data_IF_443467081073
#
_entry.id   IF_443467081073
#
_cell.length_a   1.000
_cell.length_b   1.000
_cell.length_c   1.000
_cell.angle_alpha   90.00
_cell.angle_beta   90.00
_cell.angle_gamma   90.00
#
_symmetry.space_group_name_H-M   'P 1'
#
loop_
_entity.id
_entity.type
_entity.pdbx_description
1 polymer ?
#
# COMPACT_ATOMS: atom_id res chain seq x y z
N UNK A 1 -54.01 44.19 12.26
CA UNK A 1 -52.73 45.12 11.42
C UNK A 1 -52.16 45.47 13.14
N UNK A 2 -51.05 45.06 13.46
CA UNK A 2 -50.07 44.82 14.00
C UNK A 2 -48.93 43.95 13.83
N UNK A 3 -47.93 44.09 12.86
CA UNK A 3 -46.89 44.81 12.45
C UNK A 3 -45.71 44.43 13.34
N UNK A 4 -45.16 43.49 13.04
CA UNK A 4 -43.31 43.43 12.75
C UNK A 4 -42.59 43.94 13.68
N UNK A 5 -42.59 43.61 14.62
CA UNK A 5 -41.36 43.67 15.80
C UNK A 5 -40.63 42.74 16.42
N UNK A 6 -39.43 41.96 15.54
CA UNK A 6 -39.78 40.40 16.15
C UNK A 6 -38.55 39.51 15.19
N UNK A 7 -37.79 40.31 14.62
CA UNK A 7 -36.92 40.11 13.48
C UNK A 7 -35.33 40.38 13.91
N UNK A 8 -35.04 41.35 14.13
CA UNK A 8 -33.97 42.32 14.49
C UNK A 8 -33.67 41.70 15.72
N UNK A 9 -34.36 41.58 16.61
CA UNK A 9 -33.76 41.02 18.53
C UNK A 9 -33.05 39.67 18.14
N UNK A 10 -34.10 38.95 17.68
CA UNK A 10 -33.10 37.24 17.81
C UNK A 10 -31.59 37.42 16.53
N UNK A 11 -31.30 38.17 15.05
CA UNK A 11 -30.17 38.02 15.09
C UNK A 11 -28.93 38.58 15.99
N UNK A 12 -29.37 39.42 16.52
CA UNK A 12 -28.41 40.06 17.91
C UNK A 12 -27.88 39.27 18.69
N UNK A 13 -28.39 37.87 18.92
CA UNK A 13 -28.04 36.81 19.98
C UNK A 13 -27.29 35.75 19.42
N UNK A 14 -27.74 35.63 18.10
CA UNK A 14 -26.52 34.75 17.43
C UNK A 14 -25.38 35.09 17.34
N UNK A 15 -24.51 35.86 17.34
CA UNK A 15 -23.00 36.33 17.20
C UNK A 15 -22.12 36.50 18.08
N UNK A 16 -22.71 36.46 19.59
CA UNK A 16 -22.27 36.65 20.92
C UNK A 16 -21.63 35.07 21.42
N UNK A 17 -21.67 33.94 20.71
CA UNK A 17 -21.60 33.02 20.98
C UNK A 17 -20.34 31.98 20.70
N UNK A 18 -19.70 33.07 19.55
CA UNK A 18 -18.61 31.90 19.16
C UNK A 18 -17.46 32.90 19.47
N UNK A 19 -16.99 33.53 20.48
CA UNK A 19 -15.68 34.14 21.31
C UNK A 19 -15.24 33.28 22.32
N UNK A 20 -15.77 32.72 23.02
CA UNK A 20 -15.06 32.11 24.38
C UNK A 20 -14.65 30.53 23.90
N UNK A 21 -14.45 29.50 23.41
CA UNK A 21 -13.66 28.31 23.52
C UNK A 21 -12.34 28.32 22.82
N UNK A 22 -11.29 28.82 23.43
CA UNK A 22 -9.74 28.88 23.64
C UNK A 22 -8.70 29.22 24.65
N UNK A 23 -9.59 27.92 25.57
CA UNK A 23 -9.00 27.50 26.53
C UNK A 23 -8.44 26.25 26.85
N UNK A 24 -6.82 26.06 26.70
CA UNK A 24 -6.13 24.79 26.00
C UNK A 24 -6.39 23.62 27.62
N UNK A 25 -6.69 22.93 26.69
CA UNK A 25 -6.53 21.31 27.64
C UNK A 25 -5.15 20.55 27.44
N UNK A 26 -4.59 20.31 28.89
CA UNK A 26 -3.41 20.04 29.01
C UNK A 26 -2.96 18.58 28.34
N UNK A 27 -2.22 18.46 27.37
CA UNK A 27 -2.11 17.18 26.96
C UNK A 27 -1.90 15.74 27.71
N UNK A 28 -2.67 14.78 27.67
CA UNK A 28 -2.34 13.55 28.61
C UNK A 28 -1.13 12.56 28.13
N UNK A 29 -0.18 12.70 29.53
CA UNK A 29 0.71 12.32 29.38
C UNK A 29 1.29 10.81 28.79
N UNK A 30 2.25 10.79 28.18
CA UNK A 30 2.60 9.56 27.07
C UNK A 30 2.65 8.29 28.45
N UNK A 31 2.16 7.25 28.10
CA UNK A 31 2.49 6.39 29.05
C UNK A 31 4.02 5.87 29.07
N UNK A 32 4.90 5.02 29.99
CA UNK A 32 6.42 4.66 30.00
C UNK A 32 6.29 3.43 29.10
N UNK A 33 7.09 3.29 28.20
CA UNK A 33 7.37 2.21 27.29
C UNK A 33 7.79 0.91 28.22
N UNK A 34 7.10 -0.20 27.67
CA UNK A 34 7.28 -1.66 28.44
C UNK A 34 8.47 -1.91 28.48
N UNK A 35 9.25 -2.86 29.19
CA UNK A 35 11.01 -3.08 29.23
C UNK A 35 11.20 -4.09 28.08
N UNK A 36 11.96 -3.89 27.06
CA UNK A 36 12.60 -4.71 26.32
C UNK A 36 13.04 -5.96 26.42
N UNK A 37 11.81 -7.09 25.99
CA UNK A 37 12.49 -8.10 26.00
C UNK A 37 13.23 -8.98 25.07
N UNK A 38 14.58 -9.54 25.62
CA UNK A 38 15.50 -9.79 24.92
C UNK A 38 15.17 -11.04 23.91
N UNK A 39 15.00 -11.12 22.58
CA UNK A 39 14.43 -11.84 21.85
C UNK A 39 15.79 -13.05 22.28
N UNK A 40 14.96 -14.42 22.43
CA UNK A 40 15.86 -15.36 22.45
C UNK A 40 16.01 -15.84 20.80
N UNK A 41 17.55 -16.26 20.68
CA UNK A 41 18.15 -16.23 19.24
C UNK A 41 17.19 -18.03 18.69
N UNK A 42 16.97 -17.98 17.43
CA UNK A 42 16.32 -18.88 16.93
C UNK A 42 17.83 -20.60 16.62
N UNK A 43 17.09 -21.46 17.17
CA UNK A 43 18.60 -22.75 17.16
C UNK A 43 18.35 -22.92 15.43
N UNK A 44 19.62 -23.35 15.26
CA UNK A 44 19.44 -23.81 14.03
C UNK A 44 19.55 -25.01 13.77
N UNK A 45 18.16 -25.50 13.32
CA UNK A 45 17.70 -27.00 12.73
C UNK A 45 18.36 -27.32 11.33
N UNK A 46 19.48 -27.86 11.16
CA UNK A 46 20.43 -29.03 9.88
C UNK A 46 19.14 -29.73 10.01
N UNK A 47 18.62 -29.95 8.57
CA UNK A 47 17.90 -31.40 7.83
C UNK A 47 18.46 -31.56 6.82
N UNK A 48 18.44 -33.08 6.37
CA UNK A 48 19.58 -33.21 5.10
C UNK A 48 19.23 -33.29 3.88
N UNK A 49 19.94 -32.77 2.66
CA UNK A 49 19.79 -33.00 1.37
C UNK A 49 19.38 -34.62 1.49
N UNK A 50 19.23 -34.83 -0.39
CA UNK A 50 18.70 -35.95 -1.23
C UNK A 50 19.56 -36.21 -1.71
N UNK A 51 20.55 -37.34 -1.81
CA UNK A 51 21.18 -37.62 -3.26
C UNK A 51 20.31 -37.89 -4.24
N UNK A 52 20.99 -37.74 -5.54
CA UNK A 52 20.08 -38.26 -6.87
C UNK A 52 21.60 -38.37 -7.56
N UNK A 53 22.18 -39.84 -7.49
CA UNK A 53 23.06 -40.34 -8.47
C UNK A 53 22.08 -40.86 -9.37
N UNK A 54 22.50 -40.72 -10.93
CA UNK A 54 22.04 -41.45 -12.04
C UNK A 54 23.23 -40.10 -13.31
N UNK A 55 23.96 -41.24 -14.05
CA UNK A 55 23.97 -42.72 -14.58
C UNK A 55 24.87 -41.88 -15.78
N UNK A 56 25.78 -42.58 -16.99
CA UNK A 56 27.14 -42.29 -17.12
C UNK A 56 26.54 -42.29 -18.63
N UNK A 57 27.16 -41.36 -19.69
CA UNK A 57 27.11 -41.58 -20.92
C UNK A 57 28.35 -40.92 -21.19
N UNK A 58 29.46 -41.60 -21.58
CA UNK A 58 30.81 -41.51 -22.40
C UNK A 58 30.57 -40.90 -23.96
N UNK A 59 31.39 -40.01 -24.45
CA UNK A 59 32.10 -39.54 -25.59
C UNK A 59 33.04 -38.75 -25.74
N UNK A 60 34.05 -38.83 -26.72
CA UNK A 60 35.16 -38.71 -26.56
C UNK A 60 35.85 -37.54 -27.65
N UNK A 61 36.95 -36.43 -27.53
CA UNK A 61 38.05 -35.77 -28.31
C UNK A 61 36.83 -34.91 -29.34
N UNK A 62 38.03 -33.82 -29.44
CA UNK A 62 38.84 -33.38 -30.21
C UNK A 62 39.70 -31.63 -30.16
N UNK A 63 40.68 -31.56 -30.15
CA UNK A 63 41.48 -30.68 -30.16
C UNK A 63 41.38 -29.55 -30.40
N UNK A 64 41.54 -27.94 -30.34
CA UNK A 64 42.23 -27.31 -30.83
C UNK A 64 42.88 -26.50 -30.20
N UNK A 65 44.37 -26.23 -29.96
CA UNK A 65 45.52 -24.85 -29.54
C UNK A 65 44.84 -23.61 -30.37
N UNK A 66 45.15 -22.75 -29.16
CA UNK A 66 44.79 -21.49 -29.97
C UNK A 66 45.65 -20.63 -29.19
N UNK A 67 46.93 -20.69 -28.55
CA UNK A 67 47.95 -19.44 -27.75
C UNK A 67 48.34 -18.27 -28.68
N UNK A 68 47.57 -17.48 -27.94
CA UNK A 68 47.72 -15.86 -28.81
C UNK A 68 48.18 -14.69 -27.40
N UNK A 69 49.00 -14.54 -26.81
CA UNK A 69 49.87 -13.31 -26.61
C UNK A 69 50.08 -12.25 -27.09
N UNK A 70 49.07 -11.01 -27.15
CA UNK A 70 50.08 -9.47 -27.75
C UNK A 70 49.15 -8.18 -26.81
N UNK A 71 50.18 -7.61 -26.23
CA UNK A 71 50.03 -6.65 -24.97
C UNK A 71 49.51 -5.31 -25.95
N UNK A 72 48.97 -4.30 -24.78
CA UNK A 72 48.98 -3.00 -25.60
C UNK A 72 48.43 -2.04 -25.96
N UNK A 73 47.33 -1.67 -26.48
CA UNK A 73 46.83 -0.62 -27.37
C UNK A 73 45.30 -0.16 -26.84
N UNK A 74 45.61 0.96 -25.79
CA UNK A 74 44.90 2.23 -26.01
C UNK A 74 43.68 2.54 -26.03
N UNK A 75 42.93 3.38 -25.40
CA UNK A 75 41.65 3.91 -25.34
C UNK A 75 40.38 3.28 -25.54
N UNK A 76 39.87 3.23 -24.07
CA UNK A 76 38.85 3.51 -23.31
C UNK A 76 38.16 4.84 -23.83
N UNK A 77 37.49 5.13 -24.87
CA UNK A 77 36.37 6.03 -25.17
C UNK A 77 35.31 5.56 -23.46
N UNK A 78 35.61 6.00 -22.78
CA UNK A 78 34.31 6.38 -21.85
C UNK A 78 33.95 7.61 -22.61
N UNK A 79 33.00 7.08 -23.66
CA UNK A 79 31.21 7.42 -23.69
C UNK A 79 30.61 7.28 -22.61
N UNK A 80 30.85 7.93 -21.19
CA UNK A 80 30.22 8.00 -20.24
C UNK A 80 28.71 8.69 -20.78
N UNK A 81 27.98 8.20 -21.26
CA UNK A 81 26.74 8.04 -21.36
C UNK A 81 25.61 8.73 -19.80
N UNK A 82 25.97 10.08 -19.81
CA UNK A 82 25.23 10.48 -18.62
C UNK A 82 24.39 9.98 -18.01
N UNK A 83 23.68 9.61 -17.21
CA UNK A 83 22.61 8.92 -17.26
C UNK A 83 21.54 9.93 -16.96
N UNK A 84 20.57 9.84 -18.07
CA UNK A 84 19.57 10.94 -19.03
C UNK A 84 18.78 10.44 -17.57
N UNK A 85 18.31 11.76 -16.67
CA UNK A 85 17.71 11.97 -15.80
C UNK A 85 16.69 11.98 -16.06
N UNK A 86 16.06 11.00 -16.61
CA UNK A 86 14.83 11.15 -17.09
C UNK A 86 14.04 11.60 -16.48
N UNK A 87 13.37 12.79 -17.12
CA UNK A 87 12.26 13.56 -16.24
C UNK A 87 10.98 12.79 -16.35
N UNK A 88 10.96 12.38 -15.00
CA UNK A 88 9.95 11.42 -14.81
C UNK A 88 8.59 11.78 -14.66
N UNK A 89 7.71 11.14 -15.69
CA UNK A 89 6.40 11.89 -15.92
C UNK A 89 5.82 12.29 -14.66
N UNK A 90 5.53 13.97 -14.42
CA UNK A 90 5.01 14.55 -13.18
C UNK A 90 3.47 14.05 -12.83
N UNK A 91 2.79 13.41 -13.99
CA UNK A 91 1.79 13.26 -14.24
C UNK A 91 1.26 11.72 -14.35
N UNK A 92 0.73 11.38 -13.47
CA UNK A 92 0.11 9.39 -14.35
C UNK A 92 -1.25 9.50 -14.65
N UNK A 93 -1.69 8.42 -15.52
CA UNK A 93 -2.55 8.81 -16.09
C UNK A 93 -3.75 7.43 -15.67
N UNK A 94 -2.80 6.19 -14.96
CA UNK A 94 -3.33 5.49 -14.25
C UNK A 94 -3.05 4.99 -13.30
N UNK A 95 -3.11 4.00 -12.26
CA UNK A 95 -2.82 3.96 -10.91
C UNK A 95 -1.60 3.03 -11.06
N UNK A 96 -1.56 2.06 -12.17
CA UNK A 96 -0.44 1.50 -12.65
C UNK A 96 0.98 2.63 -12.86
N UNK A 97 0.70 3.78 -13.02
CA UNK A 97 1.86 4.63 -13.20
C UNK A 97 2.69 5.16 -11.91
N UNK A 98 1.62 4.74 -10.73
CA UNK A 98 2.12 5.47 -9.43
C UNK A 98 2.61 4.32 -8.43
N UNK A 99 4.28 4.20 -8.25
CA UNK A 99 4.92 3.25 -7.01
C UNK A 99 5.65 3.73 -6.07
N UNK A 100 5.10 3.18 -5.30
CA UNK A 100 6.09 3.58 -3.81
C UNK A 100 7.41 3.04 -3.60
N UNK A 101 7.97 4.56 -3.27
CA UNK A 101 9.67 3.77 -2.98
C UNK A 101 9.72 4.15 -0.98
N UNK A 102 10.08 3.13 -0.13
CA UNK A 102 9.59 2.90 1.04
C UNK A 102 11.13 3.28 1.31
N UNK A 103 12.32 4.34 0.49
CA UNK A 103 13.44 4.86 1.38
C UNK A 103 12.59 6.59 1.63
N UNK A 104 11.95 7.20 0.56
CA UNK A 104 11.45 8.33 1.02
C UNK A 104 10.35 8.31 1.23
N UNK A 105 9.52 7.13 1.48
CA UNK A 105 8.21 7.12 2.12
C UNK A 105 7.48 7.60 1.08
N UNK A 106 7.38 7.78 -0.06
CA UNK A 106 6.03 8.74 -0.94
C UNK A 106 6.19 7.83 -2.41
N UNK A 107 4.81 7.85 -2.70
CA UNK A 107 4.44 8.12 -4.45
C UNK A 107 4.68 8.81 -4.75
N UNK A 108 5.07 7.86 -6.26
CA UNK A 108 5.61 8.34 -7.25
C UNK A 108 5.28 7.80 -8.70
N UNK A 109 5.56 8.41 -9.44
CA UNK A 109 5.06 8.05 -10.92
C UNK A 109 5.97 7.40 -11.81
N UNK A 110 7.24 7.12 -11.09
CA UNK A 110 8.19 5.94 -11.50
C UNK A 110 8.02 4.49 -11.34
N UNK A 111 7.55 3.79 -13.03
CA UNK A 111 7.12 2.29 -12.65
C UNK A 111 8.04 1.64 -11.47
N UNK A 112 9.32 1.94 -11.34
CA UNK A 112 10.71 1.52 -11.19
C UNK A 112 10.09 0.93 -9.83
N UNK A 113 9.22 1.99 -8.95
CA UNK A 113 8.73 1.71 -7.40
C UNK A 113 7.65 1.21 -7.45
N UNK A 114 6.76 0.19 -8.47
CA UNK A 114 5.67 -0.16 -7.95
C UNK A 114 6.34 -1.67 -7.57
N UNK A 115 5.77 -1.66 -6.40
CA UNK A 115 6.53 -3.12 -5.77
C UNK A 115 5.51 -3.43 -5.09
N UNK A 116 3.99 -2.92 -5.39
CA UNK A 116 2.88 -3.10 -4.14
C UNK A 116 1.70 -4.16 -5.01
N UNK A 117 1.27 -4.69 -4.23
CA UNK A 117 -0.30 -5.46 -4.75
C UNK A 117 -1.03 -4.79 -4.86
N UNK A 118 -1.91 -5.51 -6.08
CA UNK A 118 -3.05 -4.49 -6.45
C UNK A 118 -4.52 -4.28 -5.56
N UNK A 119 -3.77 -5.28 -4.52
CA UNK A 119 -5.28 -5.00 -3.23
C UNK A 119 -4.17 -4.95 -2.38
N UNK A 120 -4.65 -4.67 -1.42
CA UNK A 120 -4.03 -4.21 -0.37
C UNK A 120 -5.12 -3.84 0.97
N UNK A 121 -5.09 -5.33 1.79
CA UNK A 121 -5.66 -5.07 2.98
C UNK A 121 -5.26 -4.21 4.11
N UNK A 122 -3.78 -4.17 4.00
CA UNK A 122 -3.43 -3.43 4.62
C UNK A 122 -1.88 -2.57 4.87
N UNK A 123 -1.67 -1.43 4.88
CA UNK A 123 -0.53 -0.94 3.74
C UNK A 123 -0.48 0.68 3.34
N UNK A 124 0.06 0.51 2.79
CA UNK A 124 0.44 1.53 1.67
C UNK A 124 -0.19 1.21 0.30
N UNK A 125 -1.12 2.43 -0.32
CA UNK A 125 -1.25 2.00 -1.45
C UNK A 125 -1.59 3.54 -2.20
N UNK A 126 -0.26 3.50 -3.63
CA UNK A 126 -0.72 4.20 -4.71
C UNK A 126 -1.38 4.39 -5.37
N UNK A 127 -2.32 5.45 -5.93
CA UNK A 127 -2.66 5.67 -6.75
C UNK A 127 -2.93 6.59 -7.59
N UNK A 128 -3.56 6.86 -9.03
CA UNK A 128 -4.00 8.21 -9.76
C UNK A 128 -5.13 9.03 -9.14
N UNK A 129 -4.65 10.43 -8.42
CA UNK A 129 -5.65 11.21 -8.18
C UNK A 129 -5.54 12.53 -8.80
N UNK A 130 -6.30 13.06 -9.64
CA UNK A 130 -6.33 14.21 -10.17
C UNK A 130 -4.94 14.56 -10.90
N UNK A 131 -4.53 13.58 -11.72
CA UNK A 131 -3.03 13.22 -12.42
C UNK A 131 -2.49 13.21 -11.72
N UNK A 132 -2.12 12.80 -10.18
CA UNK A 132 -0.73 13.50 -9.23
C UNK A 132 -1.47 12.18 -8.69
N UNK A 133 0.28 11.14 -8.34
CA UNK A 133 0.30 9.74 -7.38
C UNK A 133 -0.05 10.73 -6.09
N UNK A 134 -0.92 10.21 -5.14
CA UNK A 134 -1.48 10.04 -4.24
C UNK A 134 -1.09 9.14 -3.51
N UNK A 135 -1.24 8.77 -1.69
CA UNK A 135 -0.79 8.00 -1.10
C UNK A 135 -2.13 7.76 -0.26
N UNK A 136 -2.75 6.62 -0.12
CA UNK A 136 -3.73 6.06 0.39
C UNK A 136 -3.05 5.20 1.83
N UNK A 137 -3.05 5.18 3.10
CA UNK A 137 -2.56 4.42 4.05
C UNK A 137 -3.75 3.80 4.44
N UNK A 138 -3.77 2.70 4.39
CA UNK A 138 -4.94 1.51 4.88
C UNK A 138 -4.12 0.69 6.33
N UNK A 139 -4.73 1.22 7.08
CA UNK A 139 -4.82 0.26 8.66
C UNK A 139 -5.43 -1.18 8.69
N UNK A 140 -4.68 -1.69 9.34
CA UNK A 140 -5.16 -3.42 9.93
C UNK A 140 -6.72 -2.91 10.62
N UNK A 141 -7.72 -3.44 9.81
CA UNK A 141 -9.27 -3.47 10.93
C UNK A 141 -9.49 -4.42 11.59
N UNK A 142 -9.20 -4.01 12.80
CA UNK A 142 -10.05 -5.10 14.13
C UNK A 142 -11.27 -6.33 13.37
N UNK A 143 -11.73 -7.16 13.93
CA UNK A 143 -12.95 -7.77 13.31
C UNK A 143 -13.37 -8.64 14.97
N UNK A 144 -14.36 -9.49 14.93
CA UNK A 144 -14.98 -10.68 15.59
C UNK A 144 -15.74 -11.60 14.70
N UNK A 145 -15.94 -10.74 13.51
CA UNK A 145 -16.93 -11.22 12.47
C UNK A 145 -16.68 -10.97 11.34
N UNK A 146 -17.33 -11.53 10.08
CA UNK A 146 -17.84 -10.77 9.06
C UNK A 146 -18.07 -9.38 9.35
N UNK A 147 -19.56 -9.75 9.89
CA UNK A 147 -20.51 -8.18 9.74
C UNK A 147 -19.72 -6.72 10.78
N UNK A 148 -18.35 -6.91 10.87
CA UNK A 148 -17.67 -5.91 11.95
C UNK A 148 -17.00 -5.15 10.90
N UNK A 149 -16.76 -5.68 9.25
CA UNK A 149 -16.05 -5.67 8.15
C UNK A 149 -16.80 -4.58 6.92
N UNK A 150 -16.33 -3.84 6.34
CA UNK A 150 -17.38 -2.93 5.11
C UNK A 150 -15.63 -2.57 4.34
N UNK A 151 -16.84 -2.19 2.81
CA UNK A 151 -15.86 -1.88 2.03
C UNK A 151 -16.24 -0.01 2.14
N UNK A 152 -14.84 0.36 1.70
CA UNK A 152 -14.68 1.87 1.52
C UNK A 152 -14.30 1.76 0.34
N UNK A 153 -14.95 2.47 -0.63
CA UNK A 153 -15.04 2.51 -2.69
C UNK A 153 -13.91 3.36 -3.10
N UNK A 154 -13.59 4.56 -1.90
CA UNK A 154 -13.29 5.79 -2.45
C UNK A 154 -12.01 6.19 -1.05
N UNK A 155 -10.85 6.67 -1.82
CA UNK A 155 -9.87 6.83 -2.96
C UNK A 155 -10.09 5.65 -3.57
N UNK A 156 -9.66 4.79 -3.38
CA UNK A 156 -9.57 3.37 -3.40
C UNK A 156 -10.28 1.78 -2.84
N UNK A 157 -11.02 1.15 -3.08
CA UNK A 157 -11.78 0.06 -2.12
C UNK A 157 -10.27 -0.48 -1.29
N UNK A 158 -10.99 -0.45 -0.41
CA UNK A 158 -10.30 -1.11 1.00
C UNK A 158 -10.91 -1.60 2.20
N UNK A 159 -10.63 -2.61 3.18
CA UNK A 159 -10.97 -2.59 4.24
C UNK A 159 -11.39 -1.74 4.85
N UNK A 160 -12.41 -1.72 5.35
CA UNK A 160 -13.28 0.03 6.97
C UNK A 160 -13.86 -1.02 7.81
N UNK A 161 -14.24 -0.66 9.35
CA UNK A 161 -15.20 -1.23 10.11
C UNK A 161 -16.54 -1.18 9.86
N UNK A 162 -17.15 -1.96 9.68
CA UNK A 162 -18.79 -1.24 9.42
C UNK A 162 -19.35 -0.50 10.27
N UNK A 163 -20.20 0.30 9.39
CA UNK A 163 -20.96 1.26 10.66
C UNK A 163 -22.44 1.16 10.07
N UNK A 164 -23.31 2.50 10.45
CA UNK A 164 -24.61 2.65 9.83
C UNK A 164 -24.83 3.05 8.56
N UNK A 165 -23.43 4.00 8.24
CA UNK A 165 -23.35 4.55 7.34
C UNK A 165 -22.36 3.65 5.75
N UNK A 166 -21.73 2.37 6.81
CA UNK A 166 -21.04 1.44 6.05
C UNK A 166 -21.28 0.51 6.07
N UNK A 167 -22.40 -0.19 5.90
CA UNK A 167 -22.94 -1.25 6.54
C UNK A 167 -22.10 -2.49 5.86
N UNK A 168 -21.75 -3.59 6.31
CA UNK A 168 -21.24 -5.06 5.87
C UNK A 168 -21.77 -5.35 4.23
N UNK A 169 -21.51 -5.66 3.07
CA UNK A 169 -21.72 -5.76 1.97
C UNK A 169 -22.45 -7.06 2.00
N UNK A 170 -23.95 -7.21 2.06
CA UNK A 170 -24.58 -8.71 1.87
C UNK A 170 -24.84 -9.19 0.52
N UNK A 171 -24.68 -9.95 -0.10
CA UNK A 171 -24.91 -10.51 -1.55
C UNK A 171 -24.16 -11.55 -2.19
N UNK A 172 -24.87 -12.19 -3.28
CA UNK A 172 -23.61 -13.01 -3.91
C UNK A 172 -22.98 -12.78 -4.75
N UNK A 173 -21.82 -13.58 -4.44
CA UNK A 173 -20.42 -12.64 -5.46
C UNK A 173 -20.84 -12.63 -6.58
N UNK A 174 -20.63 -11.83 -7.50
CA UNK A 174 -20.55 -11.78 -8.74
C UNK A 174 -21.83 -11.80 -9.36
N UNK A 175 -22.74 -11.57 -8.81
CA UNK A 175 -24.34 -11.31 -9.08
C UNK A 175 -24.47 -9.72 -8.05
N UNK A 176 -24.70 -9.97 -6.82
CA UNK A 176 -24.97 -8.93 -6.40
C UNK A 176 -23.70 -7.74 -5.76
N UNK A 177 -22.36 -7.99 -6.03
CA UNK A 177 -21.16 -7.52 -5.23
C UNK A 177 -19.93 -8.09 -6.20
N UNK A 178 -19.11 -7.64 -6.01
CA UNK A 178 -17.38 -8.10 -6.99
C UNK A 178 -16.88 -7.77 -6.33
N UNK A 179 -16.43 -7.73 -5.22
CA UNK A 179 -15.85 -7.15 -3.63
C UNK A 179 -16.51 -7.84 -2.63
N UNK A 180 -15.84 -8.27 -1.61
CA UNK A 180 -16.22 -8.85 -0.80
C UNK A 180 -15.07 -8.62 1.06
N UNK A 181 -15.71 -8.45 2.12
CA UNK A 181 -14.87 -8.47 3.16
C UNK A 181 -14.86 -9.22 4.10
N UNK A 182 -14.07 -10.13 4.52
CA UNK A 182 -14.17 -11.57 5.46
C UNK A 182 -13.22 -11.22 6.43
N UNK A 183 -13.51 -11.40 7.96
CA UNK A 183 -13.15 -11.51 9.06
C UNK A 183 -11.98 -13.06 9.30
N UNK A 184 -10.65 -12.92 8.91
CA UNK A 184 -9.65 -13.89 8.78
C UNK A 184 -9.69 -13.91 10.42
N UNK A 185 -8.95 -15.63 10.80
CA UNK A 185 -8.08 -15.93 11.71
C UNK A 185 -7.57 -15.08 12.58
N UNK A 186 -7.03 -13.95 11.90
CA UNK A 186 -5.92 -13.36 12.18
C UNK A 186 -6.62 -11.81 13.13
N UNK A 187 -8.15 -11.86 13.29
CA UNK A 187 -9.14 -11.33 13.55
C UNK A 187 -8.68 -9.57 12.82
N UNK A 188 -8.49 -9.71 12.04
CA UNK A 188 -8.53 -8.67 10.66
C UNK A 188 -9.53 -8.91 9.42
N UNK A 189 -10.37 -7.57 9.37
CA UNK A 189 -11.06 -7.84 8.05
C UNK A 189 -10.22 -7.36 6.86
N UNK A 190 -9.97 -8.44 5.71
CA UNK A 190 -9.38 -8.74 4.46
C UNK A 190 -10.71 -8.43 3.26
N UNK A 191 -10.31 -7.62 2.54
CA UNK A 191 -10.81 -7.15 0.77
C UNK A 191 -10.78 -8.33 -0.34
N UNK A 192 -11.57 -9.07 -0.69
CA UNK A 192 -11.64 -10.09 -1.68
C UNK A 192 -11.78 -9.41 -2.58
N UNK A 193 -11.38 -9.23 -4.04
CA UNK A 193 -12.06 -9.32 -5.07
C UNK A 193 -12.26 -10.83 -5.96
N UNK A 194 -13.51 -11.02 -5.84
CA UNK A 194 -14.47 -11.80 -7.20
C UNK A 194 -13.69 -11.94 -8.46
N UNK A 195 -13.36 -12.92 -9.08
CA UNK A 195 -13.28 -13.72 -10.60
C UNK A 195 -14.47 -13.30 -10.88
N UNK A 196 -15.48 -12.45 -11.35
CA UNK A 196 -16.43 -12.33 -12.14
C UNK A 196 -16.25 -12.19 -14.02
N UNK A 197 -17.27 -12.48 -14.51
CA UNK A 197 -17.35 -12.76 -15.95
C UNK A 197 -17.70 -11.45 -16.18
N UNK A 198 -16.72 -11.22 -17.49
CA UNK A 198 -17.36 -9.60 -18.25
C UNK A 198 -18.44 -10.28 -18.62
N UNK A 199 -19.33 -8.96 -18.75
CA UNK A 199 -20.58 -9.02 -19.15
C UNK A 199 -20.62 -8.06 -20.12
#
# INVERSE_FOLDING_TARGET
MIAAVSERARRLLLTAALALAACGAPAPGRPPAPPRALAAAPARSHAPAPRSEHGGGTARAASAEGQGDDPAGARADDDAAQPREQAFPTACEVDADCGYDPASERCGADPRLNRQPPVTDQGIVCYCDAAACALLRVLPVPCEGDHDCAVAHEPRPHPVRATRERPHERGRPCRDLTMSTTCERTNICTLRRHACPRR
#
